data_IF_231868290115
#
_entry.id   IF_231868290115
#
_cell.length_a   1.000
_cell.length_b   1.000
_cell.length_c   1.000
_cell.angle_alpha   90.00
_cell.angle_beta   90.00
_cell.angle_gamma   90.00
#
_symmetry.space_group_name_H-M   'P 1'
#
loop_
_entity.id
_entity.type
_entity.pdbx_description
1 polymer ?
#
# COMPACT_ATOMS: atom_id res chain seq x y z
N UNK A 1 2.58 14.48 -12.46
CA UNK A 1 2.96 13.00 -11.79
C UNK A 1 3.18 13.22 -10.50
N UNK A 2 2.92 12.34 -9.62
CA UNK A 2 4.08 12.50 -8.01
C UNK A 2 4.44 11.32 -8.57
N UNK A 3 5.80 11.72 -8.03
CA UNK A 3 6.83 10.76 -8.20
C UNK A 3 7.90 10.07 -6.55
N UNK A 4 7.28 11.14 -5.44
CA UNK A 4 7.76 11.12 -4.43
C UNK A 4 6.81 11.71 -3.25
N UNK A 5 6.34 10.87 -1.82
CA UNK A 5 5.84 11.38 -1.43
C UNK A 5 6.85 11.90 -0.27
N UNK A 6 6.96 13.41 0.33
CA UNK A 6 7.69 13.34 1.34
C UNK A 6 7.40 12.90 2.79
N UNK A 7 8.55 12.68 3.70
CA UNK A 7 8.22 12.07 5.06
C UNK A 7 7.00 12.90 6.05
N UNK A 8 6.20 12.84 6.77
CA UNK A 8 5.08 13.37 7.44
C UNK A 8 4.16 14.04 6.31
N UNK A 9 3.99 14.00 4.96
CA UNK A 9 3.02 14.10 4.01
C UNK A 9 1.59 14.14 4.36
N UNK A 10 0.92 13.24 5.38
CA UNK A 10 0.38 13.24 5.41
C UNK A 10 -0.07 12.51 6.92
N UNK A 11 0.91 13.62 7.99
CA UNK A 11 0.46 13.74 9.47
C UNK A 11 -0.45 14.18 9.98
N UNK A 12 -1.15 15.63 8.96
CA UNK A 12 -2.69 16.24 9.72
C UNK A 12 -3.84 15.55 9.26
N UNK A 13 -3.72 14.73 8.01
CA UNK A 13 -4.74 14.08 7.85
C UNK A 13 -5.47 12.66 8.20
N UNK A 14 -5.75 13.33 9.41
CA UNK A 14 -6.64 12.31 10.79
C UNK A 14 -7.91 12.11 10.26
N UNK A 15 -8.77 12.79 9.59
CA UNK A 15 -10.03 12.67 8.90
C UNK A 15 -9.86 11.90 7.97
N UNK A 16 -9.24 11.75 7.07
CA UNK A 16 -9.12 11.16 6.09
C UNK A 16 -9.49 9.74 5.76
N UNK A 17 -10.74 9.18 5.11
CA UNK A 17 -11.50 7.88 5.00
C UNK A 17 -11.06 7.35 3.64
N UNK A 18 -10.38 8.02 2.55
CA UNK A 18 -10.27 7.65 1.46
C UNK A 18 -9.14 8.90 0.81
N UNK A 19 -7.75 8.13 0.68
CA UNK A 19 -7.34 8.18 -0.32
C UNK A 19 -6.59 7.64 -1.42
N UNK A 20 -6.16 8.66 -2.70
CA UNK A 20 -6.54 8.12 -4.08
C UNK A 20 -5.53 8.87 -4.25
N UNK A 21 -4.31 7.96 -4.98
CA UNK A 21 -3.06 8.30 -5.59
C UNK A 21 -2.91 7.14 -6.82
N UNK A 22 -4.09 7.12 -7.80
CA UNK A 22 -3.92 6.20 -8.36
C UNK A 22 -3.19 7.21 -9.84
N UNK A 23 -2.58 6.35 -10.91
CA UNK A 23 -2.14 7.01 -11.85
C UNK A 23 -0.87 7.75 -11.97
N UNK A 24 -0.25 7.60 -10.82
CA UNK A 24 1.11 8.49 -10.36
C UNK A 24 2.11 7.40 -10.63
N UNK A 25 3.70 7.74 -10.21
CA UNK A 25 4.71 7.14 -10.81
C UNK A 25 5.69 6.96 -9.26
N UNK A 26 4.63 6.40 -8.27
CA UNK A 26 5.14 6.59 -6.80
C UNK A 26 5.94 5.39 -6.57
N UNK A 27 7.12 6.22 -5.82
CA UNK A 27 7.61 4.84 -5.35
C UNK A 27 7.20 4.48 -3.66
N UNK A 28 7.13 3.54 -3.44
CA UNK A 28 6.74 3.17 -1.88
C UNK A 28 8.30 3.46 -1.12
N UNK A 29 7.69 3.93 -0.22
CA UNK A 29 8.90 4.05 0.85
C UNK A 29 8.05 3.26 2.30
N UNK A 30 9.36 2.76 3.48
CA UNK A 30 8.73 2.22 4.49
C UNK A 30 7.53 3.58 5.02
N UNK A 31 6.30 3.06 5.79
CA UNK A 31 5.82 4.24 7.16
C UNK A 31 5.39 5.83 6.02
N UNK A 32 4.94 5.61 4.37
CA UNK A 32 4.88 6.83 3.81
C UNK A 32 3.39 7.03 4.31
N UNK A 33 2.84 6.14 4.28
CA UNK A 33 1.45 6.51 4.97
C UNK A 33 1.04 6.63 6.56
N UNK A 34 1.89 7.08 7.40
CA UNK A 34 1.73 7.20 8.48
C UNK A 34 0.76 8.46 8.74
N UNK A 35 -0.06 8.49 9.83
CA UNK A 35 -0.94 9.63 9.98
C UNK A 35 -1.92 9.57 9.46
N UNK A 36 -2.34 8.82 8.25
CA UNK A 36 -3.71 8.50 8.57
C UNK A 36 -4.72 7.06 8.87
N UNK A 37 -4.17 7.49 10.07
CA UNK A 37 -4.74 6.37 11.08
C UNK A 37 -6.47 6.04 11.00
N UNK A 38 -7.15 6.52 10.21
CA UNK A 38 -8.81 6.99 9.82
C UNK A 38 -8.54 5.96 8.41
N UNK A 39 -7.99 5.99 8.04
CA UNK A 39 -7.96 5.55 6.30
C UNK A 39 -8.58 4.15 5.87
N UNK A 40 -9.86 4.13 5.24
CA UNK A 40 -10.12 2.61 4.65
C UNK A 40 -10.42 2.51 3.64
N UNK A 41 -9.67 3.32 2.48
CA UNK A 41 -9.90 2.89 1.14
C UNK A 41 -8.44 3.97 0.86
N UNK A 42 -6.93 2.88 0.59
CA UNK A 42 -6.32 3.33 -0.37
C UNK A 42 -6.47 2.70 -1.57
N UNK A 43 -6.22 3.56 -2.85
CA UNK A 43 -6.08 3.22 -4.21
C UNK A 43 -4.30 3.70 -4.81
N UNK A 44 -3.90 2.71 -5.40
CA UNK A 44 -2.78 3.10 -5.77
C UNK A 44 -2.25 2.39 -7.13
N UNK A 45 -3.56 2.00 -7.83
CA UNK A 45 -3.28 1.21 -8.74
C UNK A 45 -2.29 2.03 -9.98
N UNK A 46 -1.82 1.59 -11.06
CA UNK A 46 -1.67 2.33 -12.10
C UNK A 46 -0.54 3.29 -11.65
N UNK A 47 0.88 2.87 -10.55
CA UNK A 47 1.25 3.47 -10.29
C UNK A 47 2.98 2.04 -11.13
N UNK A 48 3.19 2.85 -12.30
CA UNK A 48 4.28 1.34 -12.91
C UNK A 48 5.72 0.91 -12.42
N UNK A 49 6.32 1.64 -11.50
CA UNK A 49 7.80 1.70 -11.17
C UNK A 49 7.60 1.47 -9.56
N UNK A 50 6.83 0.28 -9.13
CA UNK A 50 6.66 -0.41 -7.82
C UNK A 50 8.25 -1.10 -7.90
N UNK A 51 7.66 -2.69 -8.31
CA UNK A 51 8.29 -3.94 -8.62
C UNK A 51 8.35 -4.15 -7.53
N UNK A 52 8.66 -4.19 -6.12
CA UNK A 52 8.89 -4.87 -4.98
C UNK A 52 8.05 -4.02 -3.68
N UNK A 53 6.90 -4.80 -2.85
CA UNK A 53 6.41 -4.14 -1.77
C UNK A 53 7.41 -4.14 -0.06
N UNK A 54 8.18 -3.24 0.37
CA UNK A 54 8.72 -3.28 1.25
C UNK A 54 7.61 -3.53 2.74
N UNK A 55 8.84 -3.91 3.21
CA UNK A 55 8.80 -4.34 4.56
C UNK A 55 7.94 -3.29 5.19
N UNK A 56 6.83 -3.17 5.84
CA UNK A 56 6.00 -2.25 6.76
C UNK A 56 5.51 -1.51 5.83
N UNK A 57 5.81 -1.64 4.84
CA UNK A 57 4.94 -0.26 3.48
C UNK A 57 3.66 0.16 3.85
N UNK A 58 2.70 -0.48 4.54
CA UNK A 58 1.46 0.15 4.79
C UNK A 58 1.36 0.20 6.14
N UNK A 59 2.70 0.57 7.06
CA UNK A 59 2.30 0.22 8.78
C UNK A 59 1.71 1.72 8.53
N UNK A 60 0.57 2.12 10.33
CA UNK A 60 -0.23 2.63 10.75
C UNK A 60 -1.67 2.03 10.03
N UNK A 61 -1.26 1.78 9.05
CA UNK A 61 -3.34 1.94 8.25
C UNK A 61 -4.24 0.71 8.96
N UNK A 62 -4.40 0.77 10.20
CA UNK A 62 -5.03 -0.49 11.17
C UNK A 62 -6.56 -0.53 10.97
N UNK A 63 -7.31 0.51 10.06
CA UNK A 63 -8.40 0.69 9.91
C UNK A 63 -8.33 0.65 8.38
N UNK A 64 -7.61 0.22 7.93
CA UNK A 64 -7.80 -0.24 5.69
C UNK A 64 -8.92 -1.11 6.19
N UNK A 65 -9.60 -1.55 5.07
CA UNK A 65 -10.54 -2.31 4.62
C UNK A 65 -10.55 -2.27 3.28
N UNK A 66 -9.81 -1.93 2.31
CA UNK A 66 -9.99 -1.49 0.90
C UNK A 66 -8.07 -1.32 0.33
N UNK A 67 -7.49 -1.95 -0.25
CA UNK A 67 -6.50 -1.91 -0.69
C UNK A 67 -6.15 -2.13 -1.86
N UNK A 68 -5.96 -1.02 -3.08
CA UNK A 68 -5.73 -0.99 -4.57
C UNK A 68 -4.28 -1.35 -4.94
N UNK A 69 -3.65 -2.48 -5.18
CA UNK A 69 -2.81 -2.56 -5.52
C UNK A 69 -2.52 -3.25 -7.57
N UNK A 70 -3.45 -2.52 -7.70
CA UNK A 70 -3.48 -3.01 -9.45
C UNK A 70 -2.42 -2.33 -10.40
N UNK A 71 -2.13 -2.98 -11.33
CA UNK A 71 -0.83 -2.71 -12.15
C UNK A 71 0.11 -1.94 -11.69
N UNK A 72 1.05 -2.34 -10.64
CA UNK A 72 1.80 -2.26 -9.91
C UNK A 72 3.39 -2.33 -10.39
N UNK A 73 3.24 -3.45 -11.60
CA UNK A 73 4.60 -4.05 -11.68
C UNK A 73 5.11 -4.84 -10.57
N UNK A 74 4.21 -5.19 -9.48
CA UNK A 74 4.97 -5.89 -8.70
C UNK A 74 5.33 -7.25 -9.02
N UNK A 75 6.68 -7.44 -8.45
CA UNK A 75 7.27 -9.01 -8.78
C UNK A 75 7.66 -9.90 -7.71
N UNK A 76 7.58 -9.03 -6.48
CA UNK A 76 7.77 -9.35 -5.03
C UNK A 76 7.33 -8.76 -4.21
N UNK A 77 6.96 -9.49 -2.81
CA UNK A 77 6.47 -8.97 -1.80
C UNK A 77 7.07 -9.34 -0.84
N UNK A 78 7.91 -8.80 0.22
CA UNK A 78 8.81 -8.78 0.92
C UNK A 78 8.10 -9.62 2.41
N UNK A 79 8.44 -10.81 3.26
CA UNK A 79 7.60 -10.67 4.70
C UNK A 79 7.23 -9.64 5.36
N UNK A 80 6.10 -9.27 5.78
CA UNK A 80 5.57 -8.06 6.56
C UNK A 80 5.13 -7.51 5.65
N UNK A 81 5.24 -7.48 4.65
CA UNK A 81 4.97 -5.99 3.66
C UNK A 81 3.44 -5.69 4.21
N UNK A 82 2.56 -6.69 4.61
CA UNK A 82 0.66 -6.14 5.02
C UNK A 82 1.02 -6.19 6.43
N UNK A 83 1.51 -6.21 7.42
CA UNK A 83 1.80 -6.01 8.61
C UNK A 83 0.85 -4.82 9.20
N UNK A 84 0.12 -4.73 10.08
CA UNK A 84 -0.93 -4.08 10.75
C UNK A 84 -1.97 -3.90 10.14
N UNK A 85 -2.26 -4.67 8.91
CA UNK A 85 -3.23 -4.29 8.06
C UNK A 85 -4.75 -5.42 8.25
N UNK A 86 -4.76 -5.18 9.67
CA UNK A 86 -6.02 -6.11 10.55
C UNK A 86 -7.19 -6.13 9.81
N UNK A 87 -7.37 -4.90 9.39
CA UNK A 87 -8.70 -4.79 9.22
C UNK A 87 -9.08 -4.90 7.39
N UNK A 88 -8.21 -5.10 6.65
CA UNK A 88 -8.19 -5.25 5.82
C UNK A 88 -9.59 -6.16 5.11
N UNK A 89 -10.35 -5.86 4.21
CA UNK A 89 -11.44 -7.01 3.57
C UNK A 89 -11.39 -7.23 2.01
N UNK A 90 -10.94 -6.31 1.40
CA UNK A 90 -10.38 -6.05 -0.07
C UNK A 90 -9.03 -6.21 -0.63
N UNK A 91 -8.32 -7.06 -1.41
CA UNK A 91 -7.26 -6.95 -1.17
C UNK A 91 -6.87 -6.95 -2.93
N UNK A 92 -6.81 -6.04 -4.07
CA UNK A 92 -6.43 -6.07 -5.46
C UNK A 92 -5.24 -5.92 -5.98
N UNK A 93 -4.65 -6.89 -6.37
CA UNK A 93 -3.50 -7.49 -6.80
C UNK A 93 -3.35 -7.83 -8.38
N UNK A 94 -4.59 -7.42 -8.99
CA UNK A 94 -5.09 -8.08 -10.80
C UNK A 94 -3.70 -6.90 -11.39
N UNK A 95 -3.28 -7.43 -12.45
CA UNK A 95 -2.35 -7.13 -13.49
C UNK A 95 -1.08 -6.67 -12.63
N UNK A 96 -0.36 -7.56 -11.88
CA UNK A 96 1.38 -7.28 -11.32
C UNK A 96 1.72 -8.50 -12.33
N UNK A 97 3.33 -8.39 -11.65
CA UNK A 97 4.20 -9.41 -12.63
C UNK A 97 4.53 -10.41 -11.30
N UNK A 98 3.49 -10.37 -10.15
CA UNK A 98 3.77 -11.71 -9.27
C UNK A 98 3.99 -13.34 -10.23
N UNK A 99 4.88 -13.78 -10.17
CA UNK A 99 4.78 -15.46 -10.36
C UNK A 99 4.45 -16.62 -9.21
N UNK A 100 4.91 -16.27 -7.95
CA UNK A 100 4.59 -16.79 -6.86
C UNK A 100 3.92 -16.39 -5.55
N UNK A 101 3.39 -16.69 -4.96
CA UNK A 101 2.66 -16.82 -3.86
C UNK A 101 2.95 -17.43 -2.38
N UNK A 102 4.25 -16.91 -1.98
CA UNK A 102 4.28 -18.06 -0.48
C UNK A 102 3.41 -17.99 0.44
N UNK A 103 3.03 -19.18 1.39
CA UNK A 103 2.53 -19.12 2.52
C UNK A 103 2.41 -17.91 2.90
N UNK A 104 3.78 -17.03 3.30
CA UNK A 104 3.97 -16.16 4.74
C UNK A 104 3.44 -14.81 3.59
N UNK A 105 3.35 -14.64 2.20
CA UNK A 105 2.90 -13.70 1.73
C UNK A 105 1.66 -12.17 2.78
N UNK A 106 0.89 -13.08 2.89
CA UNK A 106 -0.15 -12.89 3.70
C UNK A 106 -0.30 -12.37 5.30
N UNK A 107 0.93 -13.09 5.89
CA UNK A 107 1.46 -12.65 7.47
C UNK A 107 0.67 -11.54 7.47
N UNK A 108 -0.01 -11.22 8.97
CA UNK A 108 -0.27 -9.58 9.22
C UNK A 108 -1.29 -9.01 8.92
N UNK A 109 -2.28 -10.09 7.69
CA UNK A 109 -3.62 -9.71 7.20
C UNK A 109 -4.58 -10.15 8.61
#
# INVERSE_FOLDING_TARGET
FIWRIKANAFRSLASCLHLNLRQNFLLLQPNVFNGLKNLHILELGGNTNLGELPLNGFNGLELLGRLDLSNLTIKSINDGAFNGLFGLKMLDLQHNELKTLEAETFMGL
#
